data_IF_270713114567
#
_entry.id   IF_270713114567
#
_cell.length_a   1.000
_cell.length_b   1.000
_cell.length_c   1.000
_cell.angle_alpha   90.00
_cell.angle_beta   90.00
_cell.angle_gamma   90.00
#
_symmetry.space_group_name_H-M   'P 1'
#
loop_
_entity.id
_entity.type
_entity.pdbx_description
1 polymer ?
#
# COMPACT_ATOMS: atom_id res chain seq x y z
N UNK A 1 -10.68 12.43 -10.15
CA UNK A 1 -10.37 11.13 -9.40
C UNK A 1 -9.57 10.40 -10.85
N UNK A 2 -10.43 10.46 -12.03
CA UNK A 2 -9.59 9.96 -13.26
C UNK A 2 -7.91 9.42 -12.86
N UNK A 3 -7.09 10.45 -12.79
CA UNK A 3 -5.88 10.15 -12.95
C UNK A 3 -5.46 9.39 -11.54
N UNK A 4 -6.02 9.02 -10.70
CA UNK A 4 -5.55 8.74 -9.69
C UNK A 4 -6.17 7.20 -9.67
N UNK A 5 -7.15 7.10 -10.43
CA UNK A 5 -7.64 5.60 -10.73
C UNK A 5 -6.97 4.71 -11.78
N UNK A 6 -6.49 5.40 -12.77
CA UNK A 6 -5.81 5.16 -13.82
C UNK A 6 -4.29 4.87 -13.40
N UNK A 7 -3.11 5.68 -12.32
CA UNK A 7 -1.99 5.38 -11.55
C UNK A 7 -2.24 4.10 -10.61
N UNK A 8 -3.98 3.97 -10.01
CA UNK A 8 -3.74 2.79 -9.42
C UNK A 8 -4.02 1.31 -10.38
N UNK A 9 -4.62 1.51 -11.24
CA UNK A 9 -4.50 0.28 -12.30
C UNK A 9 -3.83 -0.02 -13.26
N UNK A 10 -2.51 1.10 -13.49
CA UNK A 10 -1.06 0.80 -13.68
C UNK A 10 -0.86 0.40 -12.88
N UNK A 11 -0.49 0.91 -11.57
CA UNK A 11 0.04 0.15 -10.54
C UNK A 11 -0.61 -1.11 -10.46
N UNK A 12 -1.04 -1.39 -10.40
CA UNK A 12 -1.40 -3.12 -10.39
C UNK A 12 -1.51 -4.24 -11.49
N UNK A 13 -1.35 -3.40 -12.77
CA UNK A 13 -1.06 -4.03 -13.82
C UNK A 13 0.96 -4.18 -13.79
N UNK A 14 1.94 -3.30 -13.70
CA UNK A 14 2.56 -3.10 -13.46
C UNK A 14 3.46 -4.10 -12.56
N UNK A 15 2.49 -4.50 -11.30
CA UNK A 15 3.23 -5.37 -10.43
C UNK A 15 2.36 -6.61 -10.22
N UNK A 16 1.66 -6.83 -11.02
CA UNK A 16 0.83 -8.19 -11.45
C UNK A 16 0.26 -8.50 -10.05
N UNK A 17 -0.11 -7.19 -9.31
CA UNK A 17 -0.76 -7.42 -8.14
C UNK A 17 -2.32 -7.72 -8.42
N UNK A 18 -2.76 -8.37 -6.69
CA UNK A 18 -3.98 -8.73 -7.02
C UNK A 18 -4.78 -7.70 -6.18
N UNK A 19 -4.34 -6.50 -5.64
CA UNK A 19 -5.24 -5.39 -5.84
C UNK A 19 -4.30 -4.17 -5.44
N UNK A 20 -4.80 -3.13 -6.00
CA UNK A 20 -3.90 -1.50 -5.65
C UNK A 20 -4.80 -0.66 -5.06
N UNK A 21 -4.11 0.52 -3.97
CA UNK A 21 -4.93 1.38 -4.05
C UNK A 21 -3.98 2.76 -3.44
N UNK A 22 -4.81 4.04 -3.43
CA UNK A 22 -4.45 5.28 -3.23
C UNK A 22 -4.23 5.72 -1.67
N UNK A 23 -3.78 5.52 -0.73
CA UNK A 23 -4.13 6.57 0.56
C UNK A 23 -3.98 7.80 0.03
N UNK A 24 -5.03 8.97 0.63
CA UNK A 24 -4.34 10.15 0.87
C UNK A 24 -4.34 10.91 1.65
N UNK A 25 -3.65 12.06 2.36
CA UNK A 25 -3.83 13.04 3.05
C UNK A 25 -5.13 13.44 3.44
N UNK A 26 -6.03 12.67 4.58
CA UNK A 26 -7.25 13.68 4.68
C UNK A 26 -7.43 14.96 5.56
N UNK A 27 -8.16 16.03 5.06
CA UNK A 27 -7.96 17.62 5.85
C UNK A 27 -8.16 17.43 7.24
N UNK A 28 -8.40 16.16 7.88
CA UNK A 28 -8.46 15.64 9.24
C UNK A 28 -6.93 15.74 9.34
N UNK A 29 -6.44 16.54 10.65
CA UNK A 29 -5.35 15.97 10.99
C UNK A 29 -4.50 14.91 11.43
N UNK A 30 -3.49 14.09 10.87
CA UNK A 30 -2.68 12.89 10.89
C UNK A 30 -3.99 11.96 10.35
N UNK A 31 -4.38 12.05 9.59
CA UNK A 31 -4.97 10.93 9.02
C UNK A 31 -4.94 10.37 7.74
N UNK A 32 -4.81 9.23 6.93
CA UNK A 32 -4.82 9.01 5.90
C UNK A 32 -5.99 8.46 5.20
N UNK A 33 -6.54 8.52 4.27
CA UNK A 33 -7.94 7.83 3.60
C UNK A 33 -7.74 6.85 1.81
N UNK A 34 -8.23 5.74 2.37
CA UNK A 34 -8.24 5.42 1.07
C UNK A 34 -8.93 6.17 0.19
N UNK A 35 -8.18 6.56 -1.00
CA UNK A 35 -9.22 7.36 -2.29
C UNK A 35 -10.06 6.54 -3.21
N UNK A 36 -9.07 5.48 -3.75
CA UNK A 36 -8.96 4.98 -4.72
C UNK A 36 -8.88 3.08 -4.70
N UNK A 37 -9.42 2.17 -4.76
CA UNK A 37 -8.93 1.03 -4.94
C UNK A 37 -9.22 0.03 -5.76
N UNK A 38 -8.43 -0.77 -6.12
CA UNK A 38 -8.89 -1.62 -7.86
C UNK A 38 -8.51 -3.36 -7.46
N UNK A 39 -9.12 -4.24 -7.84
CA UNK A 39 -8.76 -5.58 -7.62
C UNK A 39 -9.68 -5.85 -6.32
N UNK A 40 -9.99 -5.31 -5.65
CA UNK A 40 -10.86 -6.59 -4.63
C UNK A 40 -12.01 -5.71 -4.27
N UNK A 41 -13.44 -6.61 -3.85
CA UNK A 41 -14.41 -5.54 -3.28
C UNK A 41 -14.31 -4.50 -2.42
N UNK A 42 -14.48 -3.39 -2.34
CA UNK A 42 -14.49 -2.27 -0.96
C UNK A 42 -14.76 -2.50 0.00
N UNK A 43 -15.96 -3.71 0.29
CA UNK A 43 -16.17 -3.81 1.65
C UNK A 43 -15.26 -4.79 2.46
N UNK A 44 -14.42 -5.67 2.00
CA UNK A 44 -13.61 -6.14 2.30
C UNK A 44 -12.35 -5.32 3.11
N UNK A 45 -12.22 -4.12 2.25
CA UNK A 45 -11.27 -3.47 2.71
C UNK A 45 -11.90 -2.16 3.40
N UNK A 46 -12.85 -2.06 4.03
CA UNK A 46 -13.59 -1.10 5.13
C UNK A 46 -12.66 -0.76 6.33
N UNK A 47 -12.12 -1.76 6.86
CA UNK A 47 -11.43 -2.12 8.17
C UNK A 47 -9.99 -0.51 8.36
N UNK A 48 -9.54 -0.57 6.84
CA UNK A 48 -8.57 -0.20 6.70
C UNK A 48 -8.99 2.04 5.72
N UNK A 49 -10.24 1.44 5.45
CA UNK A 49 -10.41 2.65 4.76
C UNK A 49 -9.76 4.03 5.42
N UNK A 50 -9.88 4.28 6.95
CA UNK A 50 -9.23 5.21 7.56
C UNK A 50 -7.72 4.98 8.10
N UNK A 51 -6.59 5.51 7.79
CA UNK A 51 -5.61 4.91 8.71
C UNK A 51 -4.82 6.32 9.58
N UNK A 52 -5.06 6.19 10.76
CA UNK A 52 -4.32 7.05 11.35
C UNK A 52 -2.73 7.22 11.11
N UNK A 53 -1.87 8.72 11.10
CA UNK A 53 -0.96 8.29 10.83
C UNK A 53 0.35 8.03 11.67
N UNK A 54 -0.47 7.82 13.00
CA UNK A 54 0.42 7.33 13.93
C UNK A 54 0.29 5.85 14.39
N UNK A 55 -0.29 5.03 13.52
CA UNK A 55 -0.35 3.68 14.08
C UNK A 55 1.15 3.09 13.29
N UNK A 56 1.49 1.90 13.87
CA UNK A 56 1.86 1.35 13.19
C UNK A 56 1.63 0.10 12.42
N UNK A 57 1.49 0.59 11.08
CA UNK A 57 1.65 0.13 10.15
C UNK A 57 2.07 0.50 8.90
N UNK A 58 1.92 -0.49 7.41
CA UNK A 58 3.06 -0.12 6.71
C UNK A 58 2.74 1.09 5.62
N UNK A 59 1.25 1.48 5.54
CA UNK A 59 1.03 2.34 5.00
C UNK A 59 1.23 4.00 5.57
N UNK A 60 1.25 3.92 6.90
CA UNK A 60 1.49 5.48 8.04
C UNK A 60 2.74 5.35 8.08
N UNK A 61 3.62 4.19 8.00
CA UNK A 61 5.12 4.12 8.28
C UNK A 61 5.56 4.41 7.30
N UNK A 62 4.96 4.53 6.14
CA UNK A 62 5.48 4.58 4.66
C UNK A 62 5.34 5.87 4.40
N UNK A 63 4.48 6.36 4.50
CA UNK A 63 3.50 8.20 4.97
C UNK A 63 4.70 8.96 5.60
N UNK A 64 4.66 8.13 6.94
CA UNK A 64 5.42 8.88 8.17
C UNK A 64 6.90 9.37 7.57
N UNK A 65 7.54 7.86 7.20
CA UNK A 65 9.08 8.20 6.94
C UNK A 65 9.34 8.51 5.47
N UNK A 66 8.29 8.96 4.91
CA UNK A 66 9.06 8.82 3.11
C UNK A 66 9.22 7.70 2.61
N UNK A 67 9.61 6.66 3.44
CA UNK A 67 10.41 5.31 2.84
C UNK A 67 9.26 4.52 2.21
N UNK A 68 9.98 3.78 0.91
CA UNK A 68 9.28 2.69 0.51
C UNK A 68 9.44 1.49 1.48
N UNK A 69 7.73 0.48 1.90
CA UNK A 69 7.61 -0.25 2.62
C UNK A 69 7.51 -1.46 1.69
N UNK A 70 8.29 -2.67 1.49
CA UNK A 70 7.78 -3.77 0.78
C UNK A 70 7.93 -5.13 1.78
N UNK A 71 6.89 -5.80 1.87
CA UNK A 71 6.12 -7.08 2.54
C UNK A 71 6.51 -8.53 1.77
N UNK A 72 7.18 -8.86 1.24
CA UNK A 72 7.41 -10.24 0.01
C UNK A 72 5.86 -11.09 0.56
N UNK A 73 5.50 -11.27 2.05
CA UNK A 73 4.88 -12.56 1.77
C UNK A 73 3.92 -12.35 3.50
N UNK A 74 3.39 -13.24 3.92
CA UNK A 74 2.49 -13.16 5.29
C UNK A 74 3.56 -13.29 6.47
N UNK A 75 4.46 -14.30 6.23
CA UNK A 75 5.36 -14.05 7.60
C UNK A 75 6.53 -12.68 7.63
N UNK A 76 6.69 -12.24 6.73
CA UNK A 76 7.32 -10.26 7.32
C UNK A 76 6.42 -9.90 7.55
N UNK A 77 4.94 -10.15 7.44
CA UNK A 77 3.79 -8.80 7.74
C UNK A 77 4.09 -9.02 8.80
N UNK A 78 3.58 -10.35 9.75
CA UNK A 78 3.24 -10.96 11.17
C UNK A 78 4.66 -10.57 11.52
N UNK A 79 6.45 -10.69 10.94
CA UNK A 79 6.77 -10.30 11.85
C UNK A 79 6.96 -8.65 12.30
N UNK A 80 6.63 -7.69 11.48
CA UNK A 80 6.85 -6.24 11.50
C UNK A 80 5.51 -5.60 11.58
N UNK A 81 4.37 -6.38 11.79
CA UNK A 81 3.21 -5.85 11.39
C UNK A 81 1.57 -6.71 12.26
N UNK A 82 1.76 -7.09 12.63
CA UNK A 82 0.88 -8.67 13.58
C UNK A 82 -0.40 -8.03 13.51
N UNK A 83 -0.59 -7.00 14.05
CA UNK A 83 -2.14 -6.34 13.69
C UNK A 83 -2.79 -5.95 12.27
N UNK A 84 -1.18 -6.38 11.23
CA UNK A 84 -2.44 -5.89 9.89
C UNK A 84 -2.39 -7.85 9.64
N UNK A 85 -1.56 -8.45 9.68
CA UNK A 85 -1.91 -9.65 9.50
C UNK A 85 -2.86 -10.72 10.11
N UNK A 86 -2.99 -10.20 10.88
CA UNK A 86 -4.26 -10.54 11.89
C UNK A 86 -5.83 -10.07 11.17
N UNK A 87 -5.91 -9.44 10.43
CA UNK A 87 -6.84 -8.66 9.71
C UNK A 87 -7.14 -9.57 8.46
N UNK A 88 -6.24 -9.47 7.98
CA UNK A 88 -6.57 -10.02 6.21
C UNK A 88 -5.39 -11.88 6.58
N UNK A 89 -6.54 -12.54 7.14
CA UNK A 89 -5.79 -13.80 7.16
C UNK A 89 -5.36 -15.21 5.32
N UNK A 90 -4.82 -13.91 4.78
CA UNK A 90 -4.46 -14.57 3.23
C UNK A 90 -3.44 -14.66 3.20
N UNK A 91 -2.43 -15.50 2.49
CA UNK A 91 -1.26 -15.57 1.93
C UNK A 91 -1.02 -14.48 0.99
N UNK A 92 -0.57 -13.18 0.94
CA UNK A 92 -0.24 -12.35 0.25
C UNK A 92 1.15 -11.65 0.49
N UNK A 93 1.51 -10.98 -0.49
CA UNK A 93 2.73 -10.16 -0.16
C UNK A 93 2.37 -8.36 -0.55
N UNK A 94 2.92 -7.15 -0.26
CA UNK A 94 2.23 -6.24 -0.47
C UNK A 94 3.55 -4.82 -0.79
N UNK A 95 3.38 -3.67 -1.51
CA UNK A 95 4.47 -2.97 -1.33
C UNK A 95 3.39 -2.07 -0.79
N UNK A 96 4.09 -0.87 -0.40
CA UNK A 96 3.90 0.62 0.01
C UNK A 96 4.65 1.60 -0.83
N UNK A 97 4.49 2.74 -1.54
CA UNK A 97 5.36 3.50 -2.17
C UNK A 97 5.05 4.73 -1.81
N UNK A 98 5.30 5.76 -0.97
CA UNK A 98 5.38 7.16 -0.79
C UNK A 98 4.86 8.03 -1.87
N UNK A 99 3.27 8.58 -2.29
CA UNK A 99 3.30 9.52 -3.48
C UNK A 99 3.75 10.88 -2.76
N UNK A 100 5.13 11.62 -3.56
CA UNK A 100 6.12 12.68 -3.24
C UNK A 100 5.77 13.62 -4.39
N UNK A 101 6.31 14.79 -4.04
CA UNK A 101 6.72 15.98 -4.71
C UNK A 101 7.35 16.85 -3.96
N UNK A 102 8.90 16.83 -4.12
CA UNK A 102 10.08 17.61 -3.77
C UNK A 102 10.10 16.66 -1.72
N UNK A 103 9.77 17.51 -1.39
CA UNK A 103 9.94 17.24 0.29
C UNK A 103 8.63 16.73 1.04
N UNK A 104 7.51 16.89 0.10
CA UNK A 104 6.24 16.54 0.40
C UNK A 104 5.26 15.16 0.16
N UNK A 105 5.05 14.71 1.28
CA UNK A 105 4.48 13.37 0.81
C UNK A 105 3.10 13.59 1.03
N UNK A 106 2.19 12.87 -0.20
CA UNK A 106 0.71 13.22 -0.16
C UNK A 106 0.21 12.08 -0.11
N UNK A 107 0.61 11.46 0.14
CA UNK A 107 0.11 9.96 0.12
C UNK A 107 0.26 8.46 0.09
N UNK A 108 0.08 8.05 -0.03
CA UNK A 108 1.15 5.78 -0.47
C UNK A 108 0.30 5.04 -1.43
N UNK A 109 0.75 5.02 -2.57
CA UNK A 109 0.66 3.79 -3.34
C UNK A 109 0.61 2.54 -2.84
N UNK A 110 0.01 1.67 -2.97
CA UNK A 110 -0.23 0.10 -2.56
C UNK A 110 -0.86 -0.93 -3.05
N UNK A 111 0.11 -1.62 -3.47
CA UNK A 111 -0.01 -3.09 -3.74
C UNK A 111 -0.43 -4.16 -3.25
N UNK A 112 -1.18 -5.23 -3.33
CA UNK A 112 -1.04 -6.67 -2.94
C UNK A 112 -0.87 -7.26 -4.39
N UNK A 113 -0.06 -8.43 -3.95
CA UNK A 113 0.27 -9.26 -5.02
C UNK A 113 0.60 -10.61 -4.04
N UNK A 114 0.58 -11.83 -5.28
CA UNK A 114 0.76 -12.99 -4.56
C UNK A 114 2.25 -13.35 -3.33
N UNK A 115 1.87 -14.17 -2.80
CA UNK A 115 2.82 -14.25 -1.43
C UNK A 115 3.91 -14.54 -2.29
N UNK A 116 5.57 -14.11 -2.54
CA UNK A 116 6.38 -14.17 -2.38
C UNK A 116 6.94 -15.12 -2.05
N UNK A 117 7.81 -16.81 -2.33
CA UNK A 117 8.39 -17.69 -1.66
C UNK A 117 9.61 -17.23 -0.67
N UNK A 118 9.99 -16.45 -1.11
CA UNK A 118 11.34 -15.58 -0.32
C UNK A 118 11.66 -14.06 -0.03
N UNK A 119 11.84 -14.05 1.31
CA UNK A 119 11.83 -12.15 1.51
C UNK A 119 12.60 -11.62 1.46
N UNK A 120 13.88 -11.81 0.28
CA UNK A 120 14.43 -10.95 -0.36
C UNK A 120 14.00 -10.84 -1.53
N UNK A 121 13.70 -11.46 -2.23
CA UNK A 121 12.62 -11.08 -3.53
C UNK A 121 11.75 -10.23 -3.85
N UNK A 122 11.82 -8.75 -4.52
CA UNK A 122 10.89 -8.05 -4.62
C UNK A 122 10.18 -8.59 -5.38
N UNK A 123 8.84 -8.18 -5.59
CA UNK A 123 7.88 -8.00 -6.51
C UNK A 123 8.21 -7.28 -7.92
N UNK A 124 8.03 -8.24 -8.91
CA UNK A 124 8.21 -7.61 -10.22
C UNK A 124 7.64 -6.58 -10.41
N UNK A 125 8.33 -5.68 -11.12
CA UNK A 125 7.53 -4.07 -11.27
C UNK A 125 7.24 -3.29 -10.23
N UNK A 126 8.25 -3.41 -9.42
CA UNK A 126 8.44 -2.46 -7.96
C UNK A 126 9.11 -1.46 -8.62
N UNK A 127 9.95 -1.36 -9.47
CA UNK A 127 10.70 0.05 -9.96
C UNK A 127 9.18 0.89 -10.72
N UNK A 128 8.73 -0.13 -11.33
CA UNK A 128 7.25 0.95 -12.28
C UNK A 128 6.84 1.05 -11.11
N UNK A 129 6.16 0.53 -9.68
CA UNK A 129 4.97 1.04 -9.25
C UNK A 129 6.10 2.58 -8.62
N UNK A 130 7.20 2.64 -8.34
CA UNK A 130 7.97 3.35 -7.92
C UNK A 130 7.64 4.87 -8.55
N UNK A 131 7.35 4.81 -9.78
CA UNK A 131 7.92 5.45 -10.82
C UNK A 131 6.51 6.20 -11.25
N UNK A 132 5.48 5.68 -10.92
CA UNK A 132 3.90 6.43 -10.53
C UNK A 132 3.65 7.03 -9.61
N UNK A 133 4.26 6.79 -8.55
CA UNK A 133 3.97 7.60 -7.10
C UNK A 133 4.85 8.71 -6.77
#
# INVERSE_FOLDING_TARGET
AAPLADAVTEALGAAGGLAAGVYLRSTTARLLRLAVLSGLPGPLFRPWWRMHVDRRFPVADAYRLGVRVALPNATETMRRYPQFAAGLPFPFGSLYVPVTAGQATYGVLTVLHPALPDAGEAPAGHDRVVRIA
#
